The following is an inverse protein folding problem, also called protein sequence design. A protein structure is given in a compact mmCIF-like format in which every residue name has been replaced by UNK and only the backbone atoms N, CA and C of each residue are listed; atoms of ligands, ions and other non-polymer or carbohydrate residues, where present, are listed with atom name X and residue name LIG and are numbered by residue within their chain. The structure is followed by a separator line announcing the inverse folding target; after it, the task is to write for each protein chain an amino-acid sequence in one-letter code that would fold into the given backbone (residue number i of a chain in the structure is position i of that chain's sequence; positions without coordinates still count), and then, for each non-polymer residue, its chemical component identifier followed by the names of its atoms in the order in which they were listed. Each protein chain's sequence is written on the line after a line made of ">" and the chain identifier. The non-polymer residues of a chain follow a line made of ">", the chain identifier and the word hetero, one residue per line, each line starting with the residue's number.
data_IF_896681890685
#
_entry.id   IF_896681890685
#
_cell.length_a   1.000
_cell.length_b   1.000
_cell.length_c   1.000
_cell.angle_alpha   90.00
_cell.angle_beta   90.00
_cell.angle_gamma   90.00
#
_symmetry.space_group_name_H-M   'P 1'
#
loop_
_entity.id
_entity.type
_entity.pdbx_description
1 polymer ?
#
# COMPACT_ATOMS: atom_id res chain seq x y z
N UNK A 1 -18.41 -12.48 19.25
CA UNK A 1 -18.70 -11.60 18.90
C UNK A 1 -17.39 -11.13 17.44
N UNK A 2 -18.05 -11.45 16.38
CA UNK A 2 -17.52 -12.17 15.40
C UNK A 2 -17.37 -10.84 14.74
N UNK A 3 -15.92 -10.57 14.36
CA UNK A 3 -15.75 -9.52 13.21
C UNK A 3 -15.60 -9.80 11.92
N UNK A 4 -17.05 -10.17 11.07
CA UNK A 4 -16.83 -9.95 9.47
C UNK A 4 -16.19 -8.64 8.69
N UNK A 5 -14.66 -9.31 8.94
CA UNK A 5 -14.19 -9.06 8.14
C UNK A 5 -14.62 -8.75 6.37
N UNK A 6 -15.25 -7.75 6.07
CA UNK A 6 -16.57 -8.07 4.79
C UNK A 6 -14.89 -7.56 3.91
N UNK A 7 -14.43 -9.60 3.41
CA UNK A 7 -13.51 -9.38 2.29
C UNK A 7 -14.10 -8.94 1.15
N UNK A 8 -13.58 -7.35 0.63
CA UNK A 8 -14.32 -6.80 -0.64
C UNK A 8 -13.60 -8.44 -2.11
N UNK A 9 -14.10 -9.55 -2.34
CA UNK A 9 -13.68 -9.95 -3.31
C UNK A 9 -14.06 -8.97 -4.70
N UNK A 10 -12.89 -8.64 -4.48
CA UNK A 10 -12.00 -8.11 -6.21
C UNK A 10 -12.68 -8.73 -7.47
N UNK A 11 -14.14 -9.14 -7.66
CA UNK A 11 -15.04 -9.83 -8.79
C UNK A 11 -13.87 -10.18 -9.54
N UNK A 12 -14.23 -11.76 -9.89
CA UNK A 12 -13.73 -12.05 -11.17
C UNK A 12 -13.13 -11.39 -12.25
N UNK A 13 -11.81 -10.65 -12.30
CA UNK A 13 -11.93 -10.08 -13.82
C UNK A 13 -12.17 -10.17 -14.88
N UNK A 14 -13.36 -9.98 -15.43
CA UNK A 14 -14.16 -10.14 -16.40
C UNK A 14 -13.59 -10.01 -17.46
N UNK A 15 -12.55 -10.32 -18.29
CA UNK A 15 -12.14 -10.21 -19.39
C UNK A 15 -12.11 -11.17 -21.02
N UNK A 16 -13.95 -10.81 -20.80
CA UNK A 16 -15.06 -11.13 -21.98
C UNK A 16 -14.68 -9.55 -23.03
N UNK A 17 -14.18 -10.62 -24.11
CA UNK A 17 -13.97 -9.97 -25.43
C UNK A 17 -13.66 -8.60 -25.49
N UNK A 18 -12.83 -7.90 -24.86
CA UNK A 18 -12.44 -6.61 -25.16
C UNK A 18 -12.04 -6.06 -26.71
N UNK A 19 -11.57 -5.06 -26.83
CA UNK A 19 -11.17 -4.90 -28.24
C UNK A 19 -9.93 -5.57 -28.76
N UNK A 20 -9.04 -5.85 -28.08
CA UNK A 20 -7.79 -6.42 -28.03
C UNK A 20 -8.44 -7.98 -28.73
N UNK A 21 -9.40 -9.08 -28.54
CA UNK A 21 -9.75 -9.96 -28.75
C UNK A 21 -10.53 -9.93 -30.72
N UNK A 22 -11.36 -8.90 -30.46
CA UNK A 22 -11.54 -8.31 -32.01
C UNK A 22 -10.29 -8.29 -33.10
N UNK A 23 -9.36 -7.42 -32.42
CA UNK A 23 -8.30 -7.04 -33.10
C UNK A 23 -7.24 -8.56 -33.65
N UNK A 24 -7.07 -9.68 -32.79
CA UNK A 24 -6.83 -10.71 -33.00
C UNK A 24 -7.72 -11.85 -34.31
N UNK A 25 -8.82 -11.22 -34.29
CA UNK A 25 -9.79 -12.03 -35.39
C UNK A 25 -9.17 -11.37 -36.12
N UNK A 26 -9.13 -9.88 -36.51
CA UNK A 26 -8.54 -9.18 -38.14
C UNK A 26 -7.16 -9.94 -38.26
N UNK A 27 -6.12 -9.68 -37.15
CA UNK A 27 -5.19 -10.28 -37.73
C UNK A 27 -5.17 -12.03 -38.04
N UNK A 28 -5.81 -12.89 -37.74
CA UNK A 28 -6.06 -13.89 -38.08
C UNK A 28 -6.92 -14.01 -39.31
N UNK A 29 -7.78 -13.26 -39.78
CA UNK A 29 -8.47 -13.16 -41.13
C UNK A 29 -7.58 -12.90 -42.03
N UNK A 30 -6.56 -11.60 -41.49
CA UNK A 30 -4.98 -11.27 -42.59
C UNK A 30 -4.40 -12.12 -43.46
N UNK A 31 -3.70 -13.03 -41.86
CA UNK A 31 -2.92 -13.78 -42.13
C UNK A 31 -3.31 -15.41 -43.46
N UNK A 32 -4.76 -15.75 -42.88
CA UNK A 32 -5.46 -16.30 -43.52
C UNK A 32 -6.01 -15.94 -45.41
N UNK A 33 -6.27 -14.83 -45.33
CA UNK A 33 -6.18 -14.06 -46.51
C UNK A 33 -5.17 -14.23 -47.27
N UNK A 34 -4.45 -13.78 -47.05
CA UNK A 34 -2.71 -13.83 -47.97
C UNK A 34 -2.35 -15.42 -48.10
N UNK A 35 -2.67 -16.43 -47.25
CA UNK A 35 -1.80 -17.58 -47.79
C UNK A 35 -2.60 -17.85 -48.55
N UNK A 36 -3.93 -17.38 -48.81
CA UNK A 36 -5.27 -17.84 -49.63
C UNK A 36 -4.70 -17.11 -51.47
N UNK A 37 -3.85 -16.40 -51.17
CA UNK A 37 -3.57 -15.46 -52.07
C UNK A 37 -2.34 -16.10 -53.05
N UNK A 38 -1.61 -16.61 -52.21
CA UNK A 38 -0.56 -17.53 -52.56
C UNK A 38 -1.07 -18.70 -53.21
N UNK A 39 -1.52 -19.37 -52.51
CA UNK A 39 -2.26 -21.05 -52.88
C UNK A 39 -3.41 -20.59 -53.80
N UNK A 40 -3.54 -19.44 -54.30
CA UNK A 40 -4.45 -19.33 -56.09
C UNK A 40 -3.46 -19.04 -56.74
N UNK A 41 -2.17 -18.32 -56.03
CA UNK A 41 -0.96 -18.41 -57.42
C UNK A 41 -0.56 -19.84 -57.85
N UNK A 42 0.01 -19.58 -59.08
CA UNK A 42 0.31 -20.56 -60.25
C UNK A 42 1.75 -20.61 -60.15
N UNK A 43 2.96 -21.19 -60.52
CA UNK A 43 3.98 -20.96 -60.99
C UNK A 43 5.01 -22.17 -60.16
N UNK A 44 6.12 -21.80 -60.32
CA UNK A 44 7.25 -22.59 -59.50
C UNK A 44 7.95 -22.08 -58.17
N UNK A 45 7.81 -21.03 -58.27
CA UNK A 45 8.03 -19.84 -56.92
C UNK A 45 6.84 -20.00 -55.51
N UNK A 46 5.64 -21.04 -55.92
CA UNK A 46 5.29 -20.69 -54.96
C UNK A 46 5.09 -21.39 -53.36
N UNK A 47 6.06 -22.02 -53.24
CA UNK A 47 6.25 -22.93 -52.61
C UNK A 47 7.71 -22.24 -51.44
N UNK A 48 8.40 -21.63 -52.59
CA UNK A 48 9.31 -20.44 -51.65
C UNK A 48 8.40 -19.53 -51.30
N UNK A 49 7.37 -18.89 -51.98
CA UNK A 49 6.61 -17.88 -51.03
C UNK A 49 5.76 -17.73 -50.02
N UNK A 50 5.08 -19.55 -50.10
CA UNK A 50 4.44 -19.92 -48.78
C UNK A 50 5.60 -19.97 -47.64
N UNK A 51 7.17 -20.66 -47.58
CA UNK A 51 7.40 -20.56 -46.60
C UNK A 51 7.98 -19.04 -46.13
N UNK A 52 8.48 -18.35 -47.17
CA UNK A 52 8.65 -17.08 -46.69
C UNK A 52 7.29 -16.14 -45.78
N UNK A 53 6.51 -16.58 -46.11
CA UNK A 53 5.21 -15.89 -45.39
C UNK A 53 5.39 -16.86 -44.02
N UNK A 54 5.32 -18.02 -44.22
CA UNK A 54 5.15 -18.51 -42.24
C UNK A 54 6.53 -18.12 -42.27
N UNK A 55 7.76 -18.30 -42.47
CA UNK A 55 8.72 -17.26 -41.45
C UNK A 55 8.59 -15.69 -41.08
N UNK A 56 7.82 -15.21 -42.15
CA UNK A 56 6.91 -13.70 -41.31
C UNK A 56 6.10 -14.03 -40.52
N UNK A 57 5.77 -15.15 -40.30
CA UNK A 57 4.21 -14.95 -39.03
C UNK A 57 4.86 -15.81 -38.19
N UNK A 58 6.27 -16.85 -37.94
CA UNK A 58 6.93 -17.06 -37.01
C UNK A 58 7.53 -15.92 -36.32
N UNK A 59 7.83 -15.28 -37.06
CA UNK A 59 8.63 -13.69 -36.52
C UNK A 59 8.15 -13.00 -35.74
N UNK A 60 6.31 -12.61 -36.34
CA UNK A 60 5.60 -11.77 -35.45
C UNK A 60 5.02 -12.73 -34.27
N UNK A 61 4.47 -13.84 -34.09
CA UNK A 61 4.41 -14.86 -32.82
C UNK A 61 5.35 -14.66 -32.18
N UNK A 62 6.62 -14.44 -32.52
CA UNK A 62 7.93 -14.61 -31.41
C UNK A 62 7.64 -13.18 -30.93
N UNK A 63 7.29 -12.35 -31.47
CA UNK A 63 7.48 -10.81 -30.67
C UNK A 63 6.79 -10.55 -29.75
N UNK A 64 5.02 -11.15 -30.34
CA UNK A 64 3.83 -10.60 -29.56
C UNK A 64 3.79 -11.63 -28.46
N UNK A 65 5.17 -12.71 -28.26
CA UNK A 65 4.97 -13.53 -27.37
C UNK A 65 6.46 -13.09 -26.21
N UNK A 66 7.30 -12.26 -26.86
CA UNK A 66 7.70 -11.57 -26.11
C UNK A 66 7.37 -10.36 -25.25
N UNK A 67 6.53 -9.93 -26.37
CA UNK A 67 5.67 -8.26 -25.65
C UNK A 67 4.76 -8.78 -24.12
N UNK A 68 3.94 -10.06 -24.66
CA UNK A 68 2.99 -10.50 -23.63
C UNK A 68 3.93 -11.11 -22.29
N UNK A 69 5.29 -11.43 -22.46
CA UNK A 69 5.98 -11.95 -21.45
C UNK A 69 6.58 -11.07 -20.82
N UNK A 70 6.75 -10.20 -21.01
CA UNK A 70 7.41 -8.95 -20.31
C UNK A 70 6.05 -7.95 -19.67
N UNK A 71 4.76 -8.06 -20.57
CA UNK A 71 3.87 -7.25 -19.60
C UNK A 71 3.48 -8.27 -18.36
N UNK A 72 3.54 -8.95 -18.57
CA UNK A 72 2.87 -10.02 -17.47
C UNK A 72 4.30 -9.93 -16.18
N UNK A 73 5.38 -9.87 -16.83
CA UNK A 73 6.29 -9.73 -15.59
C UNK A 73 6.17 -8.12 -15.43
N UNK A 74 5.74 -7.34 -16.19
CA UNK A 74 5.97 -6.18 -15.26
C UNK A 74 4.55 -5.88 -13.95
N UNK A 75 3.69 -6.73 -14.72
CA UNK A 75 2.23 -6.84 -14.25
C UNK A 75 2.47 -7.62 -12.81
N UNK A 76 3.71 -8.50 -12.66
CA UNK A 76 3.93 -9.15 -11.34
C UNK A 76 4.76 -8.01 -10.63
N UNK A 77 5.62 -7.58 -11.29
CA UNK A 77 6.72 -6.94 -10.58
C UNK A 77 5.66 -5.94 -9.76
N UNK A 78 4.82 -5.20 -10.41
CA UNK A 78 3.99 -4.15 -9.78
C UNK A 78 3.17 -5.00 -8.76
N UNK A 79 2.54 -5.94 -9.01
CA UNK A 79 1.54 -6.23 -8.12
C UNK A 79 2.08 -7.38 -6.81
N UNK A 80 3.48 -7.29 -6.67
CA UNK A 80 4.48 -8.35 -5.69
C UNK A 80 4.76 -6.65 -5.14
N UNK A 81 4.96 -6.20 -5.78
CA UNK A 81 5.90 -4.48 -5.05
C UNK A 81 4.54 -3.63 -4.37
N UNK A 82 3.38 -3.65 -4.95
CA UNK A 82 2.45 -3.23 -4.05
C UNK A 82 2.05 -4.10 -3.30
N UNK A 83 1.85 -4.96 -3.20
CA UNK A 83 1.46 -6.01 -1.89
C UNK A 83 2.66 -6.03 -0.79
N UNK A 84 4.18 -5.81 -0.82
CA UNK A 84 5.10 -5.75 -0.07
C UNK A 84 4.72 -4.22 0.69
N UNK A 85 4.27 -3.46 0.04
CA UNK A 85 4.20 -2.16 0.23
C UNK A 85 2.81 -2.19 1.52
N UNK A 86 1.90 -2.79 1.13
CA UNK A 86 1.03 -2.87 2.01
C UNK A 86 1.18 -3.63 3.20
N UNK A 87 1.38 -5.06 2.75
CA UNK A 87 1.75 -5.60 4.11
C UNK A 87 3.00 -5.02 5.12
N UNK A 88 4.14 -4.01 4.36
CA UNK A 88 4.69 -2.93 5.74
C UNK A 88 3.65 -2.06 6.26
N UNK A 89 2.68 -1.46 5.91
CA UNK A 89 2.16 -0.56 6.32
C UNK A 89 1.27 -0.93 7.15
N UNK A 90 0.20 -2.27 6.85
CA UNK A 90 -0.36 -3.06 7.71
C UNK A 90 0.22 -3.41 8.85
N UNK A 91 1.85 -4.45 8.56
CA UNK A 91 2.37 -4.32 9.94
C UNK A 91 3.20 -3.33 10.91
N UNK A 92 3.02 -1.75 10.75
CA UNK A 92 3.36 -0.65 11.11
C UNK A 92 1.93 -0.25 12.24
N UNK A 93 1.36 -0.49 11.20
CA UNK A 93 -0.48 -0.28 12.42
C UNK A 93 -0.54 -0.69 13.44
N UNK A 94 -0.58 -2.50 12.76
CA UNK A 94 -0.50 -3.67 13.75
C UNK A 94 0.26 -3.50 14.94
N UNK A 95 1.49 -2.98 14.82
CA UNK A 95 2.68 -2.76 16.11
C UNK A 95 2.05 -1.83 17.10
N UNK A 96 1.74 -0.76 16.14
CA UNK A 96 1.59 0.50 17.04
C UNK A 96 0.31 0.35 17.54
N UNK A 97 -0.53 -0.02 17.47
CA UNK A 97 -2.29 -0.50 18.14
C UNK A 97 -1.79 -1.41 19.04
N UNK A 98 -1.20 -2.53 18.95
CA UNK A 98 -0.68 -3.83 19.94
C UNK A 98 0.04 -3.09 20.89
N UNK A 99 1.07 -1.51 20.48
CA UNK A 99 1.72 -0.88 21.64
C UNK A 99 0.27 0.23 22.50
N UNK A 100 -0.45 0.45 21.90
CA UNK A 100 -1.65 1.56 22.49
C UNK A 100 -1.84 0.33 23.38
N UNK A 101 -2.73 -0.65 23.18
CA UNK A 101 -3.66 -1.52 23.70
C UNK A 101 -2.57 -1.86 24.86
N UNK A 102 -1.00 -2.37 25.22
CA UNK A 102 -0.47 -2.68 26.12
C UNK A 102 -0.82 -1.66 26.94
N UNK A 103 -0.44 -0.27 26.49
CA UNK A 103 -0.77 0.67 27.45
C UNK A 103 -2.18 1.03 27.96
N UNK A 104 -2.97 0.81 27.54
CA UNK A 104 -4.56 1.00 27.61
C UNK A 104 -4.54 -0.34 28.99
N UNK A 105 -4.29 -1.25 28.21
CA UNK A 105 -4.17 -2.42 29.66
C UNK A 105 -3.66 -2.66 30.73
N UNK A 106 -2.45 -1.58 30.98
CA UNK A 106 -1.79 -1.58 32.04
C UNK A 106 -2.32 -0.07 32.81
N UNK A 107 -2.71 0.38 31.77
CA UNK A 107 -3.86 2.00 32.81
C UNK A 107 -4.85 1.44 33.11
N UNK A 108 -5.62 0.68 32.71
CA UNK A 108 -6.89 -0.22 33.00
C UNK A 108 -6.52 -0.94 34.68
N UNK A 109 -5.06 -2.11 34.38
CA UNK A 109 -5.21 -2.77 35.48
C UNK A 109 -4.42 -1.87 36.81
N UNK A 110 -3.81 -0.28 36.51
CA UNK A 110 -3.67 0.13 37.67
C UNK A 110 -4.65 0.65 38.51
N UNK A 111 -5.64 1.10 37.41
CA UNK A 111 -7.01 1.86 37.97
C UNK A 111 -8.03 1.00 38.46
N UNK A 112 -7.76 -0.36 38.66
CA UNK A 112 -8.64 -1.50 38.89
C UNK A 112 -7.92 -1.84 40.37
N UNK A 113 -6.57 -2.00 40.44
CA UNK A 113 -5.89 -1.97 41.75
C UNK A 113 -6.55 -0.90 42.43
N UNK A 114 -6.50 0.26 42.25
CA UNK A 114 -6.76 1.71 42.86
C UNK A 114 -8.17 1.31 43.65
N UNK A 115 -9.10 0.82 42.88
CA UNK A 115 -10.60 1.20 42.88
C UNK A 115 -10.40 -0.70 44.02
N UNK A 116 -9.96 -1.52 43.89
CA UNK A 116 -9.87 -2.33 45.27
C UNK A 116 -9.40 -1.84 46.59
N UNK A 117 -8.47 -1.40 46.42
CA UNK A 117 -7.71 -1.02 47.43
C UNK A 117 -8.44 0.38 47.74
N UNK A 118 -9.63 1.12 47.18
CA UNK A 118 -10.29 2.12 48.02
C UNK A 118 -11.51 1.27 48.47
N UNK A 119 -12.04 0.46 47.86
CA UNK A 119 -12.95 -0.39 48.43
C UNK A 119 -12.52 -1.16 49.77
N UNK A 120 -11.68 -1.50 49.85
CA UNK A 120 -10.54 -1.86 50.85
C UNK A 120 -10.18 -1.13 52.04
N UNK A 121 -10.42 0.18 51.84
CA UNK A 121 -9.93 0.89 52.90
C UNK A 121 -11.62 1.82 53.38
N UNK A 122 -12.85 2.07 52.45
CA UNK A 122 -14.18 1.88 53.20
C UNK A 122 -14.83 0.82 53.92
N UNK A 123 -14.93 -0.30 53.12
CA UNK A 123 -14.67 -1.43 54.27
C UNK A 123 -13.76 -1.44 55.73
N UNK A 124 -12.61 -1.37 55.99
CA UNK A 124 -11.98 -1.15 56.91
C UNK A 124 -13.08 -0.12 57.76
N UNK A 125 -13.16 1.30 57.40
CA UNK A 125 -13.21 2.08 57.71
C UNK A 125 -14.62 1.63 58.55
N UNK A 126 -15.62 0.63 58.01
CA UNK A 126 -17.33 0.58 57.96
C UNK A 126 -17.14 -0.10 59.02
N UNK A 127 -16.10 -1.47 59.23
CA UNK A 127 -16.33 -2.37 60.10
C UNK A 127 -15.25 -2.52 61.35
N UNK A 128 -14.35 -1.72 61.55
CA UNK A 128 -13.36 -1.48 62.31
C UNK A 128 -12.93 0.15 63.16
N UNK A 129 -13.86 0.56 61.94
CA UNK A 129 -13.56 2.41 62.77
C UNK A 129 -12.31 2.81 62.58
N UNK A 130 -11.68 2.90 61.85
CA UNK A 130 -10.02 3.39 62.18
C UNK A 130 -9.85 3.25 60.03
N UNK A 131 -8.99 4.55 59.81
CA UNK A 131 -8.69 4.12 58.05
C UNK A 131 -7.28 3.90 58.06
N UNK A 132 -6.62 2.81 57.45
CA UNK A 132 -5.16 2.43 57.69
C UNK A 132 -5.15 2.11 56.56
N UNK A 133 -4.10 2.38 55.21
CA UNK A 133 -3.85 2.05 54.17
C UNK A 133 -2.68 1.26 53.97
N UNK A 134 -2.74 0.00 55.20
CA UNK A 134 -1.42 -0.39 55.58
C UNK A 134 -1.72 -2.31 54.61
N UNK A 135 -0.80 -2.07 53.58
CA UNK A 135 -1.09 -3.51 52.80
C UNK A 135 -1.46 -2.49 51.30
N UNK A 136 -2.34 -1.60 51.04
CA UNK A 136 -2.77 -1.37 50.17
C UNK A 136 -1.94 -0.48 49.60
N UNK A 137 -1.53 -0.39 47.83
CA UNK A 137 -0.87 0.64 47.19
C UNK A 137 -1.85 1.19 46.23
N UNK A 138 -1.57 2.71 46.13
CA UNK A 138 -1.92 3.43 45.06
C UNK A 138 -1.30 3.69 43.93
N UNK A 139 -1.40 3.84 42.54
CA UNK A 139 -0.84 4.58 41.90
C UNK A 139 -0.47 5.96 41.67
N UNK A 140 0.53 6.18 41.65
CA UNK A 140 0.49 8.00 41.26
C UNK A 140 0.60 8.61 40.02
N UNK A 141 -0.34 9.55 39.88
CA UNK A 141 -0.89 9.81 38.69
C UNK A 141 0.35 10.65 38.19
N UNK A 142 1.07 9.59 36.78
CA UNK A 142 2.02 10.46 36.45
C UNK A 142 1.45 11.43 35.36
N UNK A 143 2.61 12.27 35.16
CA UNK A 143 2.38 13.48 33.40
C UNK A 143 1.79 12.92 32.45
N UNK A 144 1.71 11.60 31.73
CA UNK A 144 1.78 11.01 30.81
C UNK A 144 -0.25 10.40 30.91
N UNK A 145 -0.82 10.39 32.29
CA UNK A 145 -1.96 10.25 32.06
C UNK A 145 -2.57 11.58 32.41
N UNK A 146 -2.37 12.78 32.50
CA UNK A 146 -3.14 13.67 32.13
C UNK A 146 -2.81 14.42 30.72
N UNK A 147 -1.53 14.29 30.34
CA UNK A 147 -0.94 15.19 29.05
C UNK A 147 -1.35 14.44 27.86
N UNK A 148 -0.86 12.62 27.92
CA UNK A 148 -1.02 11.70 27.37
C UNK A 148 0.73 11.75 26.47
N UNK A 149 0.98 10.70 26.27
CA UNK A 149 2.33 9.95 25.47
C UNK A 149 2.37 11.59 24.51
N UNK A 150 3.69 11.72 24.83
CA UNK A 150 3.99 13.15 24.05
C UNK A 150 5.00 12.23 22.71
N UNK A 151 4.06 12.03 21.60
CA UNK A 151 4.98 11.94 20.36
C UNK A 151 5.49 13.26 20.22
N UNK A 152 6.44 13.26 19.63
CA UNK A 152 7.39 13.89 19.20
C UNK A 152 7.61 13.36 17.31
N UNK A 153 6.28 13.74 16.82
CA UNK A 153 6.08 13.82 15.46
C UNK A 153 7.33 14.67 14.83
N UNK A 154 8.66 14.15 14.57
CA UNK A 154 9.65 14.10 14.40
C UNK A 154 9.18 14.45 12.83
N UNK A 155 8.67 15.56 12.04
CA UNK A 155 8.74 15.70 10.68
C UNK A 155 9.85 15.84 9.82
N UNK A 156 10.06 14.02 9.28
CA UNK A 156 11.31 14.16 8.44
C UNK A 156 11.31 15.29 7.47
N UNK A 157 11.94 16.42 7.22
CA UNK A 157 12.64 17.14 6.40
C UNK A 157 12.98 16.36 5.07
N UNK A 158 12.08 16.48 4.36
CA UNK A 158 12.84 15.64 3.45
C UNK A 158 14.50 16.24 2.45
N UNK A 159 15.50 14.98 2.77
CA UNK A 159 16.52 15.27 2.35
C UNK A 159 16.53 14.85 0.75
N UNK A 160 16.41 16.34 0.10
CA UNK A 160 15.97 15.83 -1.04
C UNK A 160 17.67 15.96 -1.64
N UNK A 161 17.33 14.66 -2.71
CA UNK A 161 18.87 14.25 -3.63
C UNK A 161 19.68 15.05 -3.49
N UNK A 162 20.96 14.25 -3.21
CA UNK A 162 22.63 14.40 -3.06
C UNK A 162 22.84 14.28 -4.71
N UNK A 163 22.63 15.38 -5.49
CA UNK A 163 23.21 15.28 -7.15
C UNK A 163 24.32 15.93 -6.68
N UNK A 164 25.46 16.00 -6.97
CA UNK A 164 26.65 16.58 -6.91
C UNK A 164 26.98 16.80 -8.39
N UNK A 165 26.75 18.47 -8.88
CA UNK A 165 27.77 19.13 -10.13
C UNK A 165 27.95 20.80 -9.17
N UNK A 166 29.26 20.73 -9.06
CA UNK A 166 30.21 22.07 -9.44
C UNK A 166 29.36 23.17 -9.86
N UNK A 167 29.48 24.48 -9.99
CA UNK A 167 29.76 25.55 -10.37
C UNK A 167 29.91 27.04 -9.98
N UNK A 168 30.03 27.74 -9.36
CA UNK A 168 30.25 29.19 -9.23
C UNK A 168 29.04 30.10 -9.98
N UNK A 169 28.42 30.88 -9.92
CA UNK A 169 28.14 32.66 -9.76
C UNK A 169 27.42 32.82 -9.26
N UNK A 170 27.48 34.57 -8.74
CA UNK A 170 26.93 35.45 -7.98
C UNK A 170 25.95 36.04 -9.20
N UNK A 171 24.49 36.07 -8.43
CA UNK A 171 24.21 37.19 -8.57
C UNK A 171 22.63 37.69 -7.75
N UNK A 172 22.44 38.79 -6.99
CA UNK A 172 21.07 39.60 -6.73
C UNK A 172 19.53 38.86 -5.90
N UNK A 173 19.83 39.53 -4.78
CA UNK A 173 19.00 40.23 -4.24
C UNK A 173 17.39 40.69 -4.74
N UNK A 174 16.84 40.61 -3.99
CA UNK A 174 15.41 41.05 -3.86
C UNK A 174 14.09 41.00 -4.48
N UNK A 175 12.98 40.35 -4.41
CA UNK A 175 11.55 40.75 -4.71
C UNK A 175 10.56 40.20 -3.37
N UNK A 176 10.46 40.99 -2.76
CA UNK A 176 8.59 41.18 -1.87
C UNK A 176 8.09 40.17 -2.08
N UNK A 177 7.32 39.64 -1.05
CA UNK A 177 6.27 39.95 0.06
C UNK A 177 4.52 39.18 -0.92
N UNK A 178 4.40 38.52 0.29
CA UNK A 178 3.14 38.79 1.41
C UNK A 178 1.99 38.52 0.07
N UNK A 179 1.10 37.34 0.88
CA UNK A 179 -0.23 37.61 1.29
C UNK A 179 -0.80 36.25 1.50
N UNK A 180 -1.43 36.79 3.05
CA UNK A 180 -2.18 35.91 4.15
C UNK A 180 -3.26 36.22 3.95
N UNK A 181 -4.45 35.82 3.45
CA UNK A 181 -5.57 35.46 3.98
C UNK A 181 -6.43 34.64 4.60
N UNK A 182 -6.98 34.67 5.59
CA UNK A 182 -7.74 33.78 6.23
C UNK A 182 -9.33 34.79 6.63
N UNK A 183 -9.96 34.08 6.28
CA UNK A 183 -11.40 34.33 6.10
C UNK A 183 -12.01 33.48 7.06
N UNK A 184 -12.79 33.88 7.91
CA UNK A 184 -13.32 33.55 9.30
C UNK A 184 -14.65 33.21 8.88
N UNK A 185 -15.60 32.29 9.19
CA UNK A 185 -16.58 31.95 9.41
C UNK A 185 -17.43 31.02 10.53
#
# INVERSE_FOLDING_TARGET
>A
MDHNVVERDPGPCVCKGGPTLEILKEIQRLYEERMEQINRASGSTKLQQQVELLRSWVGDLVGQNTLLARAVEELETAATSKLLLERRKNSEVVSELRAECSTLRRRLARKDSDLRGLVEVLRRLREFDYCTLDGIHFFEVTESDIFGSVEWRQKKLEQGDSVKTRSNVKHDANRYKTSRHFRVG
#
